data_IF_137640309920
#
_entry.id   IF_137640309920
#
_cell.length_a   1.000
_cell.length_b   1.000
_cell.length_c   1.000
_cell.angle_alpha   90.00
_cell.angle_beta   90.00
_cell.angle_gamma   90.00
#
_symmetry.space_group_name_H-M   'P 1'
#
loop_
_entity.id
_entity.type
_entity.pdbx_description
1 polymer ?
#
# COMPACT_ATOMS: atom_id res chain seq x y z
N UNK A 1 9.57 -23.94 -1.30
CA UNK A 1 8.45 -23.22 -1.77
C UNK A 1 9.50 -21.88 -1.59
N UNK A 2 9.55 -20.88 -2.27
CA UNK A 2 9.86 -19.65 -2.48
C UNK A 2 9.18 -18.78 -2.76
N UNK A 3 9.03 -17.49 -1.80
CA UNK A 3 8.53 -16.55 -2.29
C UNK A 3 9.75 -15.51 -2.39
N UNK A 4 9.48 -15.12 -4.34
CA UNK A 4 10.29 -14.32 -4.75
C UNK A 4 9.58 -13.00 -5.12
N UNK A 5 10.23 -11.76 -5.65
CA UNK A 5 9.33 -10.37 -6.59
C UNK A 5 9.32 -11.22 -7.66
N UNK A 6 7.95 -11.33 -8.41
CA UNK A 6 7.43 -11.23 -9.98
C UNK A 6 7.16 -9.83 -10.65
N UNK A 7 6.85 -8.64 -9.38
CA UNK A 7 7.30 -7.11 -9.57
C UNK A 7 7.79 -6.22 -8.81
N UNK A 8 8.04 -5.30 -8.46
CA UNK A 8 8.62 -4.65 -7.96
C UNK A 8 7.38 -4.62 -6.46
N UNK A 9 5.85 -4.33 -6.75
CA UNK A 9 5.08 -4.55 -5.80
C UNK A 9 4.32 -6.10 -4.89
N UNK A 10 5.11 -7.22 -6.06
CA UNK A 10 4.46 -8.32 -5.89
C UNK A 10 5.60 -9.90 -5.46
N UNK A 11 5.15 -10.59 -4.45
CA UNK A 11 5.62 -11.62 -4.39
C UNK A 11 4.64 -12.73 -4.98
N UNK A 12 5.14 -14.04 -5.88
CA UNK A 12 4.38 -15.17 -6.19
C UNK A 12 5.23 -16.64 -5.22
N UNK A 13 4.59 -16.89 -5.05
CA UNK A 13 5.30 -18.67 -4.27
C UNK A 13 5.50 -19.23 -5.82
N UNK A 14 6.70 -19.87 -5.83
CA UNK A 14 7.48 -20.88 -6.90
C UNK A 14 7.91 -22.04 -5.85
N UNK A 15 7.52 -23.11 -6.73
CA UNK A 15 8.48 -24.66 -5.86
C UNK A 15 9.42 -25.03 -6.73
N UNK A 16 10.10 -25.84 -6.26
CA UNK A 16 11.24 -26.38 -7.13
C UNK A 16 12.00 -27.00 -6.08
N UNK A 17 13.21 -28.42 -6.55
CA UNK A 17 13.34 -29.21 -5.94
C UNK A 17 15.17 -29.05 -6.26
N UNK A 18 15.49 -28.60 -6.37
CA UNK A 18 16.80 -27.74 -6.29
C UNK A 18 17.52 -25.99 -5.95
N UNK A 19 18.21 -26.11 -5.72
CA UNK A 19 18.69 -24.15 -5.09
C UNK A 19 18.88 -23.71 -6.07
N UNK A 20 19.19 -24.10 -7.61
CA UNK A 20 19.28 -23.31 -8.74
C UNK A 20 18.07 -22.63 -9.21
N UNK A 21 16.86 -23.40 -8.59
CA UNK A 21 15.16 -23.24 -9.34
C UNK A 21 15.25 -22.19 -8.34
N UNK A 22 15.82 -21.19 -7.19
CA UNK A 22 15.30 -20.57 -6.15
C UNK A 22 16.36 -18.95 -7.04
N UNK A 23 14.62 -17.90 -7.25
CA UNK A 23 14.95 -16.74 -8.14
C UNK A 23 15.97 -15.99 -6.87
N UNK A 24 16.54 -15.46 -8.11
CA UNK A 24 17.89 -14.16 -6.94
C UNK A 24 16.90 -13.38 -6.36
N UNK A 25 15.64 -12.55 -6.46
CA UNK A 25 15.33 -12.20 -5.73
C UNK A 25 14.89 -12.57 -4.69
N UNK A 26 14.85 -13.74 -4.24
CA UNK A 26 13.78 -14.27 -3.55
C UNK A 26 13.98 -13.58 -1.81
N UNK A 27 12.32 -13.64 -1.51
CA UNK A 27 12.41 -12.59 -0.32
C UNK A 27 12.62 -13.96 0.64
N UNK A 28 12.56 -14.78 0.38
CA UNK A 28 12.07 -15.81 2.02
C UNK A 28 11.79 -17.23 1.05
N UNK A 29 12.60 -18.19 1.85
CA UNK A 29 12.70 -19.55 1.31
C UNK A 29 12.22 -20.52 2.32
N UNK A 30 11.27 -21.69 2.27
CA UNK A 30 10.21 -22.25 2.93
C UNK A 30 10.94 -23.89 2.33
N UNK A 31 12.34 -24.74 2.93
CA UNK A 31 12.89 -25.57 2.61
C UNK A 31 11.61 -26.82 2.77
N UNK A 32 11.47 -27.80 2.37
CA UNK A 32 10.91 -29.39 3.10
C UNK A 32 12.11 -30.29 3.09
N UNK A 33 12.20 -30.97 4.34
CA UNK A 33 13.36 -31.80 4.76
C UNK A 33 12.87 -32.90 5.16
N UNK A 34 13.12 -34.36 4.73
CA UNK A 34 12.80 -35.45 4.77
C UNK A 34 13.28 -36.35 5.82
N UNK A 35 12.89 -36.78 7.08
CA UNK A 35 14.24 -37.67 7.82
C UNK A 35 14.23 -38.71 7.23
N UNK A 36 15.27 -39.27 7.06
CA UNK A 36 15.89 -40.65 6.43
C UNK A 36 15.19 -41.46 7.29
N UNK A 37 13.71 -41.77 6.72
CA UNK A 37 13.62 -43.29 7.45
C UNK A 37 14.90 -44.45 7.53
N UNK A 38 15.08 -44.90 8.22
CA UNK A 38 16.37 -46.00 8.84
C UNK A 38 15.93 -47.16 8.30
N UNK A 39 16.28 -47.88 6.78
CA UNK A 39 15.68 -48.93 6.46
C UNK A 39 16.19 -50.32 7.09
N UNK A 40 15.20 -50.27 8.04
CA UNK A 40 15.22 -51.74 8.06
C UNK A 40 14.12 -52.59 7.55
N UNK A 41 14.67 -53.26 6.69
CA UNK A 41 14.30 -54.91 5.77
C UNK A 41 12.72 -54.16 5.24
N UNK A 42 13.07 -53.37 4.53
CA UNK A 42 12.49 -54.23 2.70
C UNK A 42 10.92 -53.50 2.20
N UNK A 43 10.29 -53.34 3.53
CA UNK A 43 8.66 -52.48 2.78
C UNK A 43 8.72 -51.19 3.91
N UNK A 44 8.96 -50.27 3.24
CA UNK A 44 8.39 -48.36 4.20
C UNK A 44 8.07 -48.04 3.37
N UNK A 45 6.83 -47.86 3.35
CA UNK A 45 5.61 -46.79 2.67
C UNK A 45 5.99 -45.20 2.89
N UNK A 46 6.58 -44.25 2.17
CA UNK A 46 6.81 -42.92 2.29
C UNK A 46 5.41 -42.50 3.82
N UNK A 47 5.59 -42.88 4.74
CA UNK A 47 4.39 -41.82 5.99
C UNK A 47 4.65 -40.54 5.74
N UNK A 48 4.01 -39.80 5.29
CA UNK A 48 4.27 -38.03 5.47
C UNK A 48 4.59 -37.59 7.22
N UNK A 49 4.71 -38.37 8.09
CA UNK A 49 4.73 -37.74 9.47
C UNK A 49 5.95 -37.52 9.37
N UNK A 50 7.38 -37.60 8.79
CA UNK A 50 8.23 -37.04 9.43
C UNK A 50 9.10 -35.96 8.43
N UNK A 51 8.52 -35.04 8.06
CA UNK A 51 8.57 -33.91 7.12
C UNK A 51 9.08 -32.72 8.23
N UNK A 52 10.03 -31.94 8.12
CA UNK A 52 10.67 -30.87 8.52
C UNK A 52 10.59 -30.16 7.92
N UNK A 53 9.71 -28.89 7.95
CA UNK A 53 9.80 -27.46 7.32
C UNK A 53 11.05 -26.63 7.95
N UNK A 54 12.21 -26.11 7.12
CA UNK A 54 12.70 -25.09 7.54
C UNK A 54 12.45 -23.90 6.70
N UNK A 55 12.70 -22.61 7.83
CA UNK A 55 12.07 -21.11 7.34
C UNK A 55 13.68 -19.96 7.06
N UNK A 56 13.74 -20.31 6.24
CA UNK A 56 15.33 -19.16 5.43
C UNK A 56 14.54 -17.78 5.54
N UNK A 57 14.88 -17.00 6.03
CA UNK A 57 14.65 -15.21 6.38
C UNK A 57 16.02 -15.18 6.02
N UNK A 58 15.96 -14.07 5.20
CA UNK A 58 17.75 -12.99 5.38
C UNK A 58 17.01 -12.37 5.95
N UNK A 59 17.91 -12.71 7.15
CA UNK A 59 18.40 -11.82 8.20
C UNK A 59 19.46 -10.79 8.02
N UNK A 60 19.31 -9.33 8.75
CA UNK A 60 20.03 -8.07 8.44
C UNK A 60 20.90 -8.06 9.86
N UNK A 61 22.45 -8.18 10.02
CA UNK A 61 23.33 -8.39 10.89
C UNK A 61 23.20 -7.08 11.87
N UNK A 62 22.83 -6.84 12.75
CA UNK A 62 22.22 -6.25 13.30
C UNK A 62 20.77 -6.51 14.49
N UNK A 63 20.34 -6.24 15.63
CA UNK A 63 19.60 -5.95 16.32
C UNK A 63 18.13 -5.86 15.87
N UNK A 64 17.40 -6.56 15.00
CA UNK A 64 16.31 -6.70 14.40
C UNK A 64 15.27 -6.19 14.84
N UNK A 65 14.41 -5.47 14.93
CA UNK A 65 13.40 -5.06 16.11
C UNK A 65 12.10 -5.64 14.95
N UNK A 66 11.67 -6.93 14.69
CA UNK A 66 10.59 -7.32 14.34
C UNK A 66 10.14 -8.20 15.19
N UNK A 67 8.99 -7.56 16.03
CA UNK A 67 8.44 -8.01 17.00
C UNK A 67 7.62 -9.37 15.60
N UNK A 68 7.70 -10.27 16.60
CA UNK A 68 6.97 -11.51 15.81
C UNK A 68 5.77 -11.37 16.85
N UNK A 69 5.65 -10.43 17.84
CA UNK A 69 4.00 -10.26 18.40
C UNK A 69 3.59 -9.54 17.93
N UNK A 70 2.29 -9.90 16.65
CA UNK A 70 1.40 -9.69 15.83
C UNK A 70 1.22 -8.09 16.84
N UNK A 71 0.82 -6.88 16.29
CA UNK A 71 0.06 -5.83 16.99
C UNK A 71 -1.02 -6.34 17.12
N UNK A 72 -2.08 -5.37 18.29
CA UNK A 72 -3.60 -5.80 18.75
C UNK A 72 -3.85 -5.54 17.52
N UNK A 73 -5.04 -6.61 17.10
CA UNK A 73 -5.87 -6.35 15.92
C UNK A 73 -6.76 -5.09 16.20
N UNK A 74 -6.48 -3.95 15.16
CA UNK A 74 -7.22 -2.80 14.90
C UNK A 74 -8.51 -3.62 15.32
N UNK A 75 -9.60 -2.23 16.11
CA UNK A 75 -10.46 -2.86 16.40
C UNK A 75 -11.78 -2.44 14.86
N UNK A 76 -11.18 -1.70 14.04
CA UNK A 76 -12.11 -0.98 12.62
C UNK A 76 -11.74 -2.25 11.65
N UNK A 77 -10.95 -3.82 11.82
CA UNK A 77 -10.89 -4.62 11.51
C UNK A 77 -12.55 -5.26 11.01
N UNK A 78 -13.13 -5.56 11.98
CA UNK A 78 -14.56 -6.00 12.52
C UNK A 78 -15.43 -5.08 11.66
N UNK A 79 -15.36 -3.54 10.94
CA UNK A 79 -16.25 -2.74 10.52
C UNK A 79 -15.72 -2.48 9.30
N UNK A 80 -17.52 -2.38 8.49
CA UNK A 80 -17.20 -2.29 7.03
C UNK A 80 -17.27 -0.68 7.20
N UNK A 81 -15.66 -0.65 6.07
CA UNK A 81 -15.27 0.67 5.72
C UNK A 81 -15.82 0.84 4.25
N UNK A 82 -14.99 2.39 3.57
CA UNK A 82 -15.00 2.66 2.70
C UNK A 82 -14.50 3.43 2.24
N UNK A 83 -13.25 3.40 1.02
CA UNK A 83 -12.19 3.99 0.65
C UNK A 83 -12.59 4.22 -1.18
N UNK A 84 -12.09 5.90 -1.33
CA UNK A 84 -12.54 6.91 -2.29
C UNK A 84 -11.84 6.63 -3.72
N UNK A 85 -10.63 5.79 -3.33
CA UNK A 85 -10.05 5.55 -4.39
C UNK A 85 -10.98 4.78 -6.03
N UNK A 86 -11.33 4.38 -6.22
CA UNK A 86 -12.16 3.91 -7.31
C UNK A 86 -13.30 4.60 -8.16
N UNK A 87 -13.84 5.75 -6.68
CA UNK A 87 -15.26 6.47 -6.99
C UNK A 87 -14.23 7.97 -7.20
N UNK A 88 -13.66 8.14 -7.42
CA UNK A 88 -12.43 9.21 -7.62
C UNK A 88 -11.34 9.36 -8.64
N UNK A 89 -10.50 8.07 -8.38
CA UNK A 89 -9.38 8.34 -8.17
C UNK A 89 -8.36 9.87 -7.98
N UNK A 90 -7.71 10.72 -8.52
CA UNK A 90 -7.22 11.93 -8.32
C UNK A 90 -8.31 12.90 -7.99
N UNK A 91 -9.41 12.53 -8.28
CA UNK A 91 -10.57 13.47 -8.30
C UNK A 91 -11.52 13.76 -6.97
N UNK A 92 -11.07 13.00 -5.90
CA UNK A 92 -11.78 13.09 -4.69
C UNK A 92 -12.41 14.45 -4.40
N UNK A 93 -13.29 14.73 -4.43
CA UNK A 93 -13.83 15.74 -3.45
C UNK A 93 -14.86 16.02 -2.38
N UNK A 94 -15.10 16.47 -1.45
CA UNK A 94 -16.08 17.06 -0.43
C UNK A 94 -17.31 16.58 -0.80
N UNK A 95 -18.02 16.76 -1.80
CA UNK A 95 -19.12 16.68 -2.68
C UNK A 95 -19.84 15.16 -2.77
N UNK A 96 -18.53 14.30 -3.01
CA UNK A 96 -18.66 12.88 -3.70
C UNK A 96 -18.38 12.29 -2.50
N UNK A 97 -17.67 12.90 -1.95
CA UNK A 97 -17.64 11.51 -0.41
C UNK A 97 -18.91 12.47 0.00
N UNK A 98 -19.93 13.17 0.37
CA UNK A 98 -20.76 13.10 0.82
C UNK A 98 -21.72 12.18 0.41
N UNK A 99 -22.01 12.04 -1.35
CA UNK A 99 -23.09 11.44 -1.93
C UNK A 99 -22.71 9.87 -2.08
N UNK A 100 -21.04 9.58 -1.71
CA UNK A 100 -20.68 8.24 -1.39
C UNK A 100 -21.25 7.75 0.05
N UNK A 101 -21.61 8.55 0.86
CA UNK A 101 -21.60 7.99 2.16
C UNK A 101 -23.00 7.99 2.38
N UNK A 102 -23.50 8.97 1.85
CA UNK A 102 -24.84 8.85 1.84
C UNK A 102 -25.75 8.12 1.10
N UNK A 103 -25.11 7.70 -0.24
CA UNK A 103 -25.81 6.37 -0.53
C UNK A 103 -25.52 5.01 -0.53
N UNK A 104 -24.45 4.73 0.42
CA UNK A 104 -24.26 3.64 1.14
C UNK A 104 -24.87 3.31 2.60
N UNK A 105 -25.06 4.50 3.21
CA UNK A 105 -26.05 4.55 4.33
C UNK A 105 -27.56 4.10 4.30
N UNK A 106 -27.98 5.23 2.69
CA UNK A 106 -29.27 4.36 2.21
C UNK A 106 -29.20 3.08 1.78
N UNK A 107 -27.99 2.62 1.24
CA UNK A 107 -28.54 1.37 0.77
C UNK A 107 -28.03 0.56 1.95
N UNK A 108 -28.18 1.02 3.16
CA UNK A 108 -28.58 -0.27 4.46
C UNK A 108 -26.49 -0.71 5.15
N UNK A 109 -25.77 -0.18 4.60
CA UNK A 109 -24.48 0.01 4.88
C UNK A 109 -23.56 0.96 5.16
N UNK A 110 -23.64 1.53 6.13
CA UNK A 110 -23.16 2.58 6.95
C UNK A 110 -21.99 2.42 7.11
N UNK A 111 -21.27 3.39 6.51
CA UNK A 111 -19.14 2.86 6.59
C UNK A 111 -18.79 3.26 7.87
N UNK A 112 -18.22 2.62 8.57
CA UNK A 112 -17.72 3.14 10.09
C UNK A 112 -16.24 3.79 9.94
N UNK A 113 -15.31 3.49 8.83
CA UNK A 113 -14.23 3.77 8.49
C UNK A 113 -14.44 4.46 7.21
N UNK A 114 -13.58 5.74 6.67
CA UNK A 114 -13.50 5.99 5.33
C UNK A 114 -11.93 5.87 5.41
N UNK A 115 -11.47 6.09 4.26
CA UNK A 115 -10.14 6.32 3.45
C UNK A 115 -10.53 7.35 2.39
N UNK A 116 -9.94 8.76 2.69
CA UNK A 116 -9.56 9.33 1.59
C UNK A 116 -8.63 8.73 1.16
N UNK A 117 -8.71 8.65 -0.20
CA UNK A 117 -7.66 8.14 -1.12
C UNK A 117 -6.96 9.44 -1.96
N UNK A 118 -5.82 9.05 -3.15
CA UNK A 118 -5.51 10.07 -3.66
C UNK A 118 -6.19 11.03 -3.99
N UNK A 119 -5.53 12.31 -3.89
CA UNK A 119 -5.99 13.89 -4.88
C UNK A 119 -6.59 14.47 -4.24
N UNK A 120 -6.59 14.19 -2.32
CA UNK A 120 -6.78 15.57 -1.09
C UNK A 120 -5.43 16.41 -1.47
N UNK A 121 -4.59 16.13 -1.41
CA UNK A 121 -2.86 16.95 -1.47
C UNK A 121 -2.85 17.69 -2.40
N UNK A 122 -2.19 18.85 -1.93
CA UNK A 122 -1.57 19.91 -2.88
C UNK A 122 -0.17 19.18 -3.81
N UNK A 123 -0.67 19.02 -4.85
CA UNK A 123 0.58 18.48 -5.44
C UNK A 123 0.65 19.43 -7.11
N UNK A 124 1.38 19.30 -7.49
CA UNK A 124 1.79 19.56 -9.17
C UNK A 124 2.17 18.27 -10.40
N UNK A 125 1.38 19.15 -11.09
CA UNK A 125 1.59 17.82 -12.44
C UNK A 125 2.84 18.59 -13.34
N UNK A 126 4.14 18.03 -13.21
CA UNK A 126 5.59 18.52 -14.05
C UNK A 126 5.68 18.22 -14.92
N UNK A 127 4.83 17.40 -15.99
CA UNK A 127 5.05 16.74 -17.34
C UNK A 127 3.87 16.57 -17.43
N UNK A 128 3.51 17.17 -18.37
CA UNK A 128 2.30 16.53 -19.24
C UNK A 128 3.08 15.72 -20.34
N UNK A 129 1.98 14.58 -21.12
CA UNK A 129 2.65 13.62 -21.86
C UNK A 129 2.62 14.33 -22.83
N UNK A 130 3.64 14.21 -24.19
CA UNK A 130 3.74 13.82 -25.20
C UNK A 130 3.00 12.76 -25.92
N UNK A 131 1.72 12.58 -26.56
CA UNK A 131 0.79 12.13 -26.87
C UNK A 131 1.35 10.51 -27.50
N UNK A 132 2.60 11.11 -28.40
CA UNK A 132 3.38 9.83 -29.51
C UNK A 132 3.61 9.02 -28.86
N UNK A 133 4.27 9.16 -27.18
CA UNK A 133 5.55 8.25 -26.92
C UNK A 133 5.02 6.91 -26.30
N UNK A 134 3.84 6.21 -26.10
CA UNK A 134 3.32 4.76 -26.28
C UNK A 134 2.10 4.95 -25.15
N UNK A 135 0.92 4.18 -25.41
CA UNK A 135 -0.89 4.13 -25.17
C UNK A 135 -0.29 3.61 -23.23
N UNK A 136 0.73 3.54 -23.14
CA UNK A 136 0.75 2.00 -22.00
C UNK A 136 1.80 2.49 -20.77
N UNK A 137 2.08 3.93 -20.79
CA UNK A 137 3.18 4.56 -20.19
C UNK A 137 2.26 5.31 -19.10
N UNK A 138 2.49 5.60 -17.92
CA UNK A 138 2.16 6.67 -17.40
C UNK A 138 3.04 7.57 -18.04
N UNK A 139 2.62 9.06 -17.95
CA UNK A 139 3.59 10.52 -18.50
C UNK A 139 3.58 11.05 -17.51
N UNK A 140 3.03 11.14 -16.76
CA UNK A 140 3.10 12.49 -15.78
C UNK A 140 3.94 11.92 -14.38
N UNK A 141 4.08 12.99 -13.75
CA UNK A 141 4.78 12.96 -12.91
C UNK A 141 4.20 14.12 -11.50
N UNK A 142 3.37 13.67 -10.68
CA UNK A 142 2.52 14.58 -9.72
C UNK A 142 3.84 14.98 -8.51
N UNK A 143 4.07 16.07 -8.16
CA UNK A 143 4.93 16.38 -6.89
C UNK A 143 4.07 17.12 -6.01
N UNK A 144 4.43 16.32 -4.88
CA UNK A 144 3.95 17.16 -3.48
C UNK A 144 4.21 18.66 -3.43
N UNK A 145 3.00 19.87 -3.09
CA UNK A 145 3.62 21.07 -3.16
C UNK A 145 3.77 21.45 -2.10
N UNK A 146 2.60 21.03 -0.86
CA UNK A 146 2.83 21.24 0.91
C UNK A 146 2.06 20.09 1.00
N UNK A 147 2.29 19.79 2.21
CA UNK A 147 1.77 19.12 3.29
C UNK A 147 0.43 19.39 3.56
N UNK A 148 -0.30 20.43 3.14
CA UNK A 148 -2.12 20.49 3.66
C UNK A 148 -2.57 20.46 2.35
N UNK A 149 -3.95 20.48 2.45
CA UNK A 149 -4.87 20.07 1.66
C UNK A 149 -4.74 21.16 0.33
N UNK A 150 -5.48 20.03 -0.54
CA UNK A 150 -5.90 21.85 -1.69
C UNK A 150 -7.23 22.27 -2.26
N UNK A 151 -7.12 23.77 -2.77
CA UNK A 151 -8.57 23.59 -3.26
C UNK A 151 -9.72 23.16 -3.01
N UNK A 152 -10.19 22.16 -3.34
CA UNK A 152 -11.42 21.32 -3.45
C UNK A 152 -11.62 21.13 -1.91
N UNK A 153 -10.39 21.04 -0.87
CA UNK A 153 -11.48 20.83 0.26
C UNK A 153 -11.50 21.86 1.14
N UNK A 154 -11.19 23.06 0.30
CA UNK A 154 -10.95 24.71 0.94
C UNK A 154 -12.59 25.55 -0.24
N UNK A 155 -12.73 26.45 1.09
CA UNK A 155 -13.56 27.49 0.27
C UNK A 155 -15.29 26.44 0.18
N UNK A 156 -16.26 27.47 -0.31
CA UNK A 156 -17.94 27.28 -0.07
C UNK A 156 -18.14 26.89 -1.35
N UNK A 157 -18.79 25.70 -1.34
CA UNK A 157 -19.42 25.02 -2.12
C UNK A 157 -20.84 24.38 -1.84
N UNK A 158 -21.69 24.49 -3.19
CA UNK A 158 -22.95 23.43 -3.25
C UNK A 158 -23.92 23.55 -1.74
N UNK A 159 -24.18 25.34 -1.27
CA UNK A 159 -24.51 25.28 0.02
C UNK A 159 -24.45 25.04 1.60
N UNK A 160 -23.26 24.04 1.36
CA UNK A 160 -22.56 23.55 2.58
C UNK A 160 -21.15 24.61 2.69
N UNK A 161 -20.43 25.02 3.22
CA UNK A 161 -19.26 25.36 3.72
C UNK A 161 -18.14 24.62 4.74
N UNK A 162 -17.17 24.06 4.22
CA UNK A 162 -16.46 23.53 4.99
C UNK A 162 -15.21 24.51 4.74
N UNK A 163 -13.86 25.04 5.63
CA UNK A 163 -13.35 26.13 5.63
C UNK A 163 -11.75 25.30 5.04
N UNK A 164 -11.81 24.13 5.01
CA UNK A 164 -10.61 23.45 5.24
C UNK A 164 -11.27 21.92 5.64
N UNK A 165 -9.89 20.96 5.37
CA UNK A 165 -10.52 19.41 5.94
C UNK A 165 -10.52 18.95 6.76
N UNK A 166 -10.05 19.72 8.23
CA UNK A 166 -10.60 19.78 9.68
C UNK A 166 -12.01 19.95 9.65
N UNK A 167 -12.79 20.19 9.14
CA UNK A 167 -14.28 21.34 9.48
C UNK A 167 -14.97 20.12 8.37
N UNK A 168 -14.85 19.50 7.41
CA UNK A 168 -15.31 18.31 6.42
C UNK A 168 -15.28 17.27 7.39
N UNK A 169 -13.98 16.95 7.47
CA UNK A 169 -13.66 15.38 8.43
C UNK A 169 -14.58 15.60 9.87
N UNK A 170 -14.56 16.49 9.95
CA UNK A 170 -15.95 16.88 11.93
C UNK A 170 -17.30 16.49 10.98
N UNK A 171 -17.33 17.37 9.80
CA UNK A 171 -19.14 17.35 9.58
C UNK A 171 -19.46 15.68 9.17
N UNK A 172 -18.53 15.10 8.39
CA UNK A 172 -19.24 13.43 7.74
C UNK A 172 -18.96 12.52 9.13
N UNK A 173 -17.93 12.95 10.47
CA UNK A 173 -18.19 12.25 11.64
C UNK A 173 -19.85 12.37 11.95
N UNK A 174 -19.55 13.65 11.88
CA UNK A 174 -21.30 13.90 12.49
C UNK A 174 -22.55 13.61 12.22
N UNK A 175 -22.60 14.09 10.81
CA UNK A 175 -23.75 13.54 9.99
C UNK A 175 -23.59 11.93 9.38
N UNK A 176 -22.69 11.36 9.26
CA UNK A 176 -22.52 9.90 8.91
C UNK A 176 -22.68 8.80 9.81
N UNK A 177 -21.87 9.18 11.19
CA UNK A 177 -21.51 8.64 12.42
C UNK A 177 -20.12 7.53 12.15
N UNK A 178 -19.24 8.09 11.63
CA UNK A 178 -18.10 7.81 11.30
C UNK A 178 -17.11 7.64 12.35
N UNK A 179 -15.85 6.48 12.82
CA UNK A 179 -15.63 6.25 14.26
C UNK A 179 -14.09 6.56 13.43
N UNK A 180 -13.94 6.02 11.97
CA UNK A 180 -12.51 6.76 11.82
C UNK A 180 -12.30 7.13 10.44
N UNK A 181 -11.31 8.13 10.31
CA UNK A 181 -11.33 8.94 8.99
C UNK A 181 -9.34 8.91 8.84
N UNK A 182 -8.99 8.05 7.71
CA UNK A 182 -8.13 7.81 7.03
C UNK A 182 -7.65 8.61 5.87
N UNK A 183 -6.60 8.96 6.08
CA UNK A 183 -6.02 9.91 4.76
C UNK A 183 -4.90 9.17 3.82
N UNK A 184 -5.30 9.07 2.80
CA UNK A 184 -3.74 8.39 1.72
C UNK A 184 -2.62 8.98 1.36
N UNK A 185 -1.66 8.76 1.55
CA UNK A 185 -0.03 9.55 0.89
C UNK A 185 0.67 8.45 0.20
N UNK A 186 1.51 8.69 -0.37
CA UNK A 186 2.72 7.82 -0.89
C UNK A 186 4.01 8.17 0.14
N UNK A 187 4.47 7.20 0.68
CA UNK A 187 5.61 7.07 1.83
C UNK A 187 6.75 8.32 1.15
N UNK A 188 6.73 8.37 0.01
CA UNK A 188 7.49 9.68 -0.53
C UNK A 188 7.02 10.77 -0.97
N UNK A 189 6.21 11.12 0.12
CA UNK A 189 5.10 12.51 -0.23
C UNK A 189 3.79 12.22 -1.09
N UNK A 190 4.26 11.91 -2.70
CA UNK A 190 3.49 11.92 -3.53
C UNK A 190 4.14 10.89 -4.54
N UNK A 191 3.47 10.26 -5.31
CA UNK A 191 3.93 9.22 -6.60
C UNK A 191 5.54 9.73 -7.15
N UNK A 192 5.23 10.88 -6.99
CA UNK A 192 6.54 11.60 -7.82
C UNK A 192 7.50 12.05 -6.58
N UNK A 193 7.45 11.92 -5.17
CA UNK A 193 7.89 13.26 -4.39
C UNK A 193 7.32 14.24 -4.17
N UNK A 194 8.52 14.89 -3.73
CA UNK A 194 7.72 16.41 -3.85
C UNK A 194 8.87 17.13 -4.25
N UNK A 195 8.16 18.23 -4.68
CA UNK A 195 8.61 19.52 -5.71
C UNK A 195 9.83 20.24 -4.94
N UNK A 196 11.21 19.94 -5.63
CA UNK A 196 12.32 20.99 -4.95
C UNK A 196 12.15 22.35 -4.74
N UNK A 197 11.29 22.86 -5.72
CA UNK A 197 11.74 24.12 -6.53
C UNK A 197 10.40 24.98 -5.17
N UNK A 198 9.46 23.81 -4.60
CA UNK A 198 8.43 24.29 -3.20
C UNK A 198 8.83 24.94 -2.36
N UNK A 199 8.59 26.42 -2.34
CA UNK A 199 8.88 27.19 -1.03
C UNK A 199 8.56 26.42 0.38
N UNK A 200 7.44 25.94 0.17
CA UNK A 200 7.18 24.52 1.52
C UNK A 200 7.98 23.52 2.11
N UNK A 201 8.53 23.34 0.37
CA UNK A 201 9.21 21.67 0.63
C UNK A 201 11.11 21.75 0.72
N UNK A 202 10.91 23.25 0.53
CA UNK A 202 12.35 23.25 0.23
C UNK A 202 13.30 23.01 1.86
N UNK A 203 12.27 23.28 2.88
CA UNK A 203 12.94 22.81 4.59
C UNK A 203 12.76 21.40 4.37
N UNK A 204 12.83 20.38 3.98
CA UNK A 204 13.23 19.28 3.98
C UNK A 204 14.33 18.89 2.97
N UNK A 205 14.78 19.73 2.28
CA UNK A 205 15.84 19.79 1.22
C UNK A 205 15.72 18.11 0.40
N UNK A 206 15.06 18.39 -0.32
CA UNK A 206 14.77 17.75 -1.59
C UNK A 206 15.44 18.20 -2.84
N UNK A 207 15.72 16.47 -3.78
CA UNK A 207 16.46 16.84 -4.85
C UNK A 207 15.66 15.34 -5.72
N UNK A 208 15.95 15.75 -7.15
CA UNK A 208 15.58 14.62 -8.11
C UNK A 208 16.51 13.56 -8.27
N UNK A 209 15.95 12.41 -7.70
CA UNK A 209 16.41 11.32 -8.27
C UNK A 209 16.23 10.40 -8.91
N UNK A 210 16.50 9.58 -10.21
CA UNK A 210 16.12 8.82 -10.55
C UNK A 210 16.44 7.54 -10.52
N UNK A 211 15.01 6.55 -10.57
CA UNK A 211 15.54 5.41 -9.98
C UNK A 211 16.29 4.41 -10.82
N UNK A 212 16.99 3.23 -11.18
CA UNK A 212 16.74 2.41 -11.71
C UNK A 212 16.02 1.04 -11.38
N UNK A 213 15.79 0.35 -12.20
CA UNK A 213 14.77 -0.66 -12.12
C UNK A 213 15.93 -2.03 -12.28
N UNK A 214 15.87 -3.42 -11.45
CA UNK A 214 16.39 -4.35 -11.71
C UNK A 214 16.31 -5.12 -12.49
N UNK A 215 17.13 -6.01 -13.41
CA UNK A 215 16.46 -7.15 -14.35
C UNK A 215 15.60 -7.98 -13.59
N UNK A 216 15.85 -8.19 -12.65
CA UNK A 216 14.22 -8.95 -12.20
C UNK A 216 13.03 -8.33 -12.05
N UNK A 217 13.01 -6.95 -11.85
CA UNK A 217 11.71 -6.11 -11.27
C UNK A 217 11.16 -5.91 -13.48
N UNK A 218 12.15 -6.12 -14.76
CA UNK A 218 11.43 -6.05 -15.56
C UNK A 218 11.32 -7.08 -16.46
N UNK A 219 11.43 -8.76 -15.99
CA UNK A 219 11.81 -9.81 -16.66
C UNK A 219 10.68 -10.26 -16.94
N UNK A 220 9.55 -9.63 -15.95
CA UNK A 220 8.19 -10.03 -15.94
C UNK A 220 7.17 -9.51 -16.46
N UNK A 221 6.94 -8.85 -15.90
CA UNK A 221 6.13 -7.24 -16.08
C UNK A 221 6.06 -6.03 -16.02
N UNK A 222 6.37 -5.51 -16.84
CA UNK A 222 7.11 -3.84 -16.76
C UNK A 222 5.79 -3.14 -15.82
N UNK A 223 6.38 -2.32 -14.96
CA UNK A 223 5.26 -1.85 -14.01
C UNK A 223 5.32 -0.29 -14.45
N UNK A 224 3.98 0.00 -15.38
CA UNK A 224 4.11 1.19 -16.47
C UNK A 224 4.15 2.61 -15.35
N UNK A 225 4.05 2.14 -14.27
CA UNK A 225 4.02 3.64 -12.98
C UNK A 225 4.83 4.35 -12.74
N UNK A 226 6.70 3.33 -12.79
CA UNK A 226 7.41 3.22 -12.94
C UNK A 226 8.52 4.46 -13.85
N UNK A 227 7.97 4.33 -15.40
CA UNK A 227 8.46 4.97 -16.52
C UNK A 227 8.87 6.14 -16.52
N UNK A 228 7.48 7.06 -15.75
CA UNK A 228 7.74 8.52 -15.10
C UNK A 228 8.50 8.31 -14.15
N UNK A 229 8.74 8.10 -13.35
CA UNK A 229 9.95 8.05 -12.19
C UNK A 229 11.64 7.75 -12.78
N UNK A 230 11.41 7.11 -13.37
CA UNK A 230 12.49 7.03 -13.97
C UNK A 230 13.11 7.53 -15.02
N UNK A 231 12.62 7.92 -16.24
CA UNK A 231 12.07 9.54 -17.21
C UNK A 231 12.89 10.58 -16.25
N UNK A 232 11.52 10.89 -15.47
CA UNK A 232 11.58 12.27 -14.97
C UNK A 232 12.41 12.51 -13.14
N UNK A 233 12.51 11.28 -12.49
CA UNK A 233 12.74 11.23 -11.46
C UNK A 233 11.53 11.54 -10.28
N UNK A 234 12.35 11.21 -9.09
CA UNK A 234 11.36 10.99 -7.60
C UNK A 234 12.09 12.37 -6.94
N UNK A 235 11.27 13.16 -6.35
CA UNK A 235 11.86 14.49 -5.63
C UNK A 235 11.98 13.82 -4.53
N UNK A 236 13.21 13.18 -3.84
CA UNK A 236 13.25 12.36 -2.45
C UNK A 236 13.59 13.73 -1.45
N UNK A 237 12.76 13.25 -0.56
CA UNK A 237 13.08 13.68 0.93
C UNK A 237 14.57 13.47 1.28
N UNK A 238 15.50 14.15 2.09
CA UNK A 238 17.14 13.39 2.33
C UNK A 238 16.37 12.74 4.02
N UNK A 239 17.35 11.63 3.74
CA UNK A 239 17.03 10.44 4.96
C UNK A 239 17.04 11.45 6.30
N UNK A 240 18.14 12.09 6.62
CA UNK A 240 17.82 13.55 7.38
C UNK A 240 17.13 14.09 7.70
N UNK A 241 16.01 14.36 6.92
CA UNK A 241 14.89 15.48 7.08
C UNK A 241 13.65 14.72 7.19
N UNK A 242 13.47 13.18 6.91
CA UNK A 242 12.42 12.25 6.72
C UNK A 242 11.75 12.19 7.91
N UNK A 243 12.32 12.68 9.11
CA UNK A 243 11.63 12.39 10.45
C UNK A 243 10.58 13.70 10.56
N UNK A 244 11.36 14.82 10.39
CA UNK A 244 10.97 16.28 10.32
C UNK A 244 9.41 16.30 9.65
N UNK A 245 9.68 15.51 8.21
CA UNK A 245 8.89 15.74 7.20
C UNK A 245 7.15 15.17 7.72
N UNK A 246 7.38 13.47 8.36
CA UNK A 246 6.57 12.88 8.46
C UNK A 246 5.97 13.38 10.23
N UNK A 247 6.53 13.95 11.05
CA UNK A 247 6.46 15.05 11.70
C UNK A 247 5.03 15.81 11.63
N UNK A 248 5.59 16.73 10.26
CA UNK A 248 4.89 17.61 10.07
C UNK A 248 3.61 17.26 9.75
N UNK A 249 3.69 16.17 8.40
CA UNK A 249 2.62 16.11 7.58
C UNK A 249 1.64 15.35 8.12
N UNK A 250 2.01 14.16 9.57
CA UNK A 250 0.76 13.85 10.45
C UNK A 250 0.27 14.43 11.35
N UNK A 251 1.45 15.56 12.28
CA UNK A 251 0.67 16.16 12.83
C UNK A 251 -0.14 17.56 12.38
N UNK A 252 -0.14 18.14 11.05
CA UNK A 252 -0.70 18.54 10.27
C UNK A 252 -2.20 17.23 9.70
N UNK A 253 -1.92 16.43 9.61
CA UNK A 253 -3.33 15.46 9.57
C UNK A 253 -4.51 15.14 10.73
N UNK A 254 -3.05 14.94 12.00
CA UNK A 254 -3.90 14.72 13.31
C UNK A 254 -4.58 16.32 13.77
N UNK A 255 -4.55 17.41 12.99
CA UNK A 255 -4.98 18.81 13.41
C UNK A 255 -6.28 18.73 12.66
N UNK A 256 -6.33 18.49 11.45
CA UNK A 256 -7.46 17.63 10.70
C UNK A 256 -8.43 16.50 10.89
N UNK A 257 -8.56 16.13 12.15
CA UNK A 257 -8.96 14.77 12.70
C UNK A 257 -9.24 13.69 11.56
N UNK A 258 -7.46 13.60 11.18
CA UNK A 258 -7.47 12.52 10.57
C UNK A 258 -6.63 11.26 11.82
N UNK A 259 -7.52 10.54 11.73
CA UNK A 259 -7.13 9.50 13.08
C UNK A 259 -6.06 8.55 12.17
N UNK A 260 -5.73 8.35 11.08
CA UNK A 260 -4.24 7.37 10.31
C UNK A 260 -4.19 7.48 9.35
N UNK A 261 -2.91 7.32 8.75
CA UNK A 261 -2.61 6.79 7.13
C UNK A 261 -2.54 5.24 6.31
N UNK A 262 -3.06 5.56 5.23
CA UNK A 262 -2.41 4.87 4.23
C UNK A 262 -1.59 5.09 3.22
N UNK A 263 -0.43 4.11 3.56
CA UNK A 263 0.92 5.03 2.63
C UNK A 263 1.26 3.88 1.36
N UNK A 264 1.01 4.59 -0.02
CA UNK A 264 0.93 3.95 -0.81
C UNK A 264 2.73 4.16 -1.16
N UNK A 265 3.00 3.28 -2.04
CA UNK A 265 4.37 3.70 -3.08
C UNK A 265 5.54 3.24 -2.28
N UNK A 266 4.95 2.39 -1.40
CA UNK A 266 6.31 2.39 0.09
C UNK A 266 7.56 1.16 -1.46
N UNK A 267 7.26 0.58 -2.13
CA UNK A 267 8.32 -0.14 -2.34
C UNK A 267 9.00 0.92 -3.83
N UNK A 268 9.35 1.69 -3.99
CA UNK A 268 9.93 2.48 -5.02
C UNK A 268 10.64 2.57 -4.07
N UNK A 269 11.10 3.07 -2.75
CA UNK A 269 11.96 3.34 -2.10
C UNK A 269 13.39 2.14 -2.14
N UNK A 270 13.12 0.97 -2.44
CA UNK A 270 14.42 0.11 -2.94
C UNK A 270 14.99 0.59 -4.18
N UNK A 271 14.64 1.72 -5.10
CA UNK A 271 15.18 1.85 -6.40
C UNK A 271 15.97 2.93 -5.65
N UNK A 272 15.79 3.58 -4.92
CA UNK A 272 16.18 5.07 -4.78
C UNK A 272 17.55 4.43 -3.39
N UNK A 273 17.78 3.59 -2.88
CA UNK A 273 18.82 3.01 -1.96
C UNK A 273 20.62 3.12 -2.20
N UNK A 274 20.28 3.18 -3.63
CA UNK A 274 22.04 3.68 -4.10
C UNK A 274 22.51 4.86 -2.98
N UNK A 275 23.99 4.93 -2.71
CA UNK A 275 24.20 6.11 -2.26
C UNK A 275 23.27 6.36 -0.30
N UNK A 276 22.58 5.17 0.23
CA UNK A 276 22.19 5.48 1.09
C UNK A 276 22.43 4.14 2.13
N UNK A 277 23.49 3.20 2.03
CA UNK A 277 23.54 2.26 2.46
C UNK A 277 22.71 0.94 2.04
N UNK A 278 22.08 0.95 0.62
CA UNK A 278 21.32 0.22 0.23
C UNK A 278 19.80 0.84 0.41
N UNK A 279 19.18 -0.17 -0.28
CA UNK A 279 17.49 -0.18 0.02
C UNK A 279 17.41 -0.75 1.40
N UNK A 280 18.03 -1.42 2.20
CA UNK A 280 17.54 -1.68 3.37
C UNK A 280 18.35 -0.67 4.52
N UNK A 281 19.11 0.32 4.47
CA UNK A 281 19.42 0.91 5.46
C UNK A 281 18.12 2.24 5.24
N UNK A 282 17.91 2.45 3.75
CA UNK A 282 17.25 3.81 3.72
C UNK A 282 15.31 3.14 4.12
N UNK A 283 15.00 2.23 3.55
CA UNK A 283 13.69 1.66 4.12
C UNK A 283 13.53 1.66 5.24
N UNK A 284 14.46 1.05 6.08
CA UNK A 284 14.41 1.09 7.90
C UNK A 284 14.32 2.22 8.11
N UNK A 285 15.33 3.59 7.78
CA UNK A 285 14.90 4.89 8.06
C UNK A 285 13.15 5.70 7.89
N UNK A 286 12.86 5.53 6.70
CA UNK A 286 11.80 6.04 5.98
C UNK A 286 10.28 5.38 6.76
N UNK A 287 11.13 4.22 7.30
CA UNK A 287 9.33 3.01 8.00
C UNK A 287 9.64 3.86 9.27
N UNK A 288 11.27 3.63 9.99
CA UNK A 288 11.84 4.89 11.63
C UNK A 288 10.55 5.95 11.57
N UNK A 289 11.08 6.62 10.70
CA UNK A 289 10.56 8.05 10.67
C UNK A 289 8.73 7.67 10.65
N UNK A 290 7.85 6.77 9.68
CA UNK A 290 6.67 6.84 9.55
C UNK A 290 6.13 6.41 10.98
N UNK A 291 6.56 5.41 11.56
CA UNK A 291 6.48 4.75 12.82
C UNK A 291 6.66 5.34 13.95
N UNK A 292 7.72 6.18 13.67
CA UNK A 292 7.85 7.12 15.04
C UNK A 292 6.54 8.15 15.18
N UNK A 293 6.20 8.65 14.14
CA UNK A 293 5.27 9.78 13.85
C UNK A 293 3.68 8.92 14.04
N UNK A 294 3.10 8.09 14.30
CA UNK A 294 2.20 7.68 14.40
C UNK A 294 2.36 7.32 15.82
N UNK A 295 0.99 7.38 16.19
CA UNK A 295 0.61 7.03 17.70
C UNK A 295 -0.14 5.50 17.78
N UNK A 296 -0.57 4.59 17.29
CA UNK A 296 -0.49 3.25 17.39
C UNK A 296 -0.62 2.54 16.25
N UNK A 297 -0.64 1.42 16.35
CA UNK A 297 0.25 0.11 15.34
C UNK A 297 -0.62 0.01 14.14
N UNK A 298 -0.18 -0.57 12.86
CA UNK A 298 -0.25 -0.64 11.28
C UNK A 298 -0.81 -1.82 10.83
N UNK A 299 -1.91 -1.79 10.11
CA UNK A 299 -2.18 -2.54 8.86
C UNK A 299 -1.25 -2.50 7.87
N UNK A 300 -0.92 -3.77 7.47
CA UNK A 300 -0.21 -4.18 6.04
C UNK A 300 -0.78 -4.61 5.09
N UNK A 301 -0.77 -3.98 3.91
CA UNK A 301 -1.39 -4.40 2.59
C UNK A 301 -0.48 -5.71 2.22
N UNK A 302 -1.00 -7.03 1.53
CA UNK A 302 -0.33 -8.05 1.52
C UNK A 302 -0.68 -8.56 -0.09
N UNK A 303 -1.23 -7.30 -0.78
CA UNK A 303 -1.90 -7.68 -2.36
C UNK A 303 -1.81 -6.58 -3.30
N UNK A 304 -2.18 -6.84 -4.21
CA UNK A 304 -2.08 -5.52 -5.45
C UNK A 304 -3.54 -5.19 -5.18
N UNK A 305 -3.19 -3.97 -6.06
CA UNK A 305 -4.56 -2.97 -6.60
C UNK A 305 -5.56 -4.17 -7.52
N UNK A 306 -6.88 -5.03 -7.27
CA UNK A 306 -7.48 -5.30 -7.67
C UNK A 306 -7.32 -4.82 -9.30
N UNK A 307 -7.40 -5.82 -9.83
CA UNK A 307 -7.45 -5.71 -11.45
C UNK A 307 -8.86 -6.36 -11.91
N UNK A 308 -9.57 -5.37 -12.52
CA UNK A 308 -10.99 -5.68 -12.81
C UNK A 308 -11.07 -5.97 -13.98
N UNK A 309 -10.75 -6.09 -14.77
CA UNK A 309 -10.26 -6.37 -16.35
C UNK A 309 -9.67 -7.82 -16.57
N UNK A 310 -9.27 -8.61 -15.40
CA UNK A 310 -8.46 -9.78 -15.41
C UNK A 310 -9.01 -11.25 -15.19
N UNK A 311 -9.84 -11.67 -15.66
CA UNK A 311 -11.01 -13.11 -14.96
C UNK A 311 -9.99 -13.60 -14.55
N UNK A 312 -8.65 -14.11 -15.40
CA UNK A 312 -7.90 -15.38 -14.26
C UNK A 312 -7.10 -14.86 -13.20
N UNK A 313 -7.44 -13.70 -13.09
CA UNK A 313 -6.76 -12.71 -11.95
C UNK A 313 -7.29 -13.18 -10.25
N UNK A 314 -8.69 -13.41 -10.54
CA UNK A 314 -9.52 -13.12 -9.09
C UNK A 314 -8.99 -14.16 -8.30
N UNK A 315 -9.30 -15.48 -8.64
CA UNK A 315 -8.61 -16.46 -8.02
C UNK A 315 -7.05 -16.65 -7.60
N UNK A 316 -6.06 -16.15 -8.27
CA UNK A 316 -5.06 -16.02 -8.50
C UNK A 316 -4.20 -15.31 -7.53
N UNK A 317 -5.07 -13.67 -7.44
CA UNK A 317 -4.72 -13.02 -5.99
C UNK A 317 -5.18 -13.25 -5.07
N UNK A 318 -6.34 -14.18 -4.62
CA UNK A 318 -7.58 -14.93 -3.50
C UNK A 318 -6.12 -15.54 -2.83
N UNK A 319 -5.27 -16.72 -3.72
CA UNK A 319 -4.36 -17.71 -3.39
C UNK A 319 -3.26 -16.47 -2.92
N UNK A 320 -2.57 -15.92 -3.56
CA UNK A 320 -1.24 -15.40 -3.25
C UNK A 320 -1.53 -14.30 -2.10
N UNK A 321 -2.48 -13.87 -1.66
CA UNK A 321 -2.71 -12.96 -0.86
C UNK A 321 -3.33 -13.54 0.63
N UNK A 322 -3.67 -15.13 0.31
CA UNK A 322 -3.47 -15.81 1.92
C UNK A 322 -2.72 -16.65 1.77
N UNK A 323 -1.86 -16.76 0.84
CA UNK A 323 -0.34 -17.12 1.05
C UNK A 323 0.85 -16.29 1.76
N UNK A 324 0.52 -14.95 1.68
CA UNK A 324 1.50 -13.96 1.98
C UNK A 324 1.32 -13.30 3.50
N UNK A 325 -0.37 -14.01 3.73
CA UNK A 325 -0.62 -13.73 4.85
C UNK A 325 -0.12 -14.83 6.31
N UNK A 326 0.20 -15.93 5.73
CA UNK A 326 0.80 -16.36 6.56
C UNK A 326 2.17 -16.78 6.81
N UNK A 327 2.77 -15.73 6.58
CA UNK A 327 4.31 -14.76 7.21
C UNK A 327 3.47 -13.64 7.69
N UNK A 328 3.21 -12.46 6.63
CA UNK A 328 3.08 -11.08 7.03
C UNK A 328 1.53 -11.41 8.29
N UNK A 329 1.04 -12.02 8.47
CA UNK A 329 0.43 -12.25 9.81
C UNK A 329 0.95 -12.17 11.58
N UNK A 330 1.88 -12.94 11.12
CA UNK A 330 2.96 -13.25 12.11
C UNK A 330 3.87 -11.47 12.60
N UNK A 331 3.59 -10.32 11.53
CA UNK A 331 4.05 -9.43 11.94
C UNK A 331 2.67 -8.02 11.79
N UNK A 332 2.15 -8.21 11.16
CA UNK A 332 1.00 -7.07 10.86
C UNK A 332 -0.29 -7.57 10.03
N UNK A 333 -1.39 -7.02 10.72
CA UNK A 333 -2.33 -7.46 10.26
C UNK A 333 -2.59 -7.82 8.67
N UNK A 334 -3.25 -8.41 8.43
CA UNK A 334 -2.86 -8.50 6.46
C UNK A 334 -3.58 -7.94 6.04
N UNK A 335 -3.92 -6.96 5.43
CA UNK A 335 -5.26 -5.99 4.60
C UNK A 335 -4.99 -6.61 2.83
N UNK A 336 -6.01 -7.89 3.08
CA UNK A 336 -6.25 -8.35 1.39
C UNK A 336 -6.80 -7.14 0.24
N UNK A 337 -6.78 -5.54 0.86
CA UNK A 337 -6.98 -4.41 -0.42
C UNK A 337 -8.88 -4.66 -0.08
N UNK A 338 -9.42 -3.83 -1.17
CA UNK A 338 -10.52 -3.64 -1.31
C UNK A 338 -10.61 -4.39 -2.43
N UNK A 339 -12.49 -4.34 -2.65
CA UNK A 339 -13.06 -5.28 -3.59
C UNK A 339 -14.34 -4.38 -4.38
N UNK A 340 -14.17 -4.26 -5.80
CA UNK A 340 -15.71 -3.79 -6.39
C UNK A 340 -17.02 -4.90 -6.00
N UNK A 341 -17.78 -3.86 -5.35
CA UNK A 341 -19.24 -4.36 -4.74
C UNK A 341 -20.06 -4.89 -6.30
N UNK A 342 -19.76 -3.86 -7.44
CA UNK A 342 -20.02 -3.74 -9.12
C UNK A 342 -19.50 -4.79 -9.53
N UNK A 343 -19.34 -6.19 -9.74
CA UNK A 343 -18.25 -7.00 -10.45
C UNK A 343 -18.73 -8.75 -10.32
N UNK A 344 -18.97 -9.07 -11.18
CA UNK A 344 -19.44 -10.89 -11.07
C UNK A 344 -18.55 -11.97 -10.08
N UNK A 345 -17.52 -11.32 -9.17
CA UNK A 345 -16.82 -12.00 -8.30
C UNK A 345 -17.09 -11.01 -7.07
N UNK A 346 -17.73 -10.05 -7.44
CA UNK A 346 -17.59 -8.92 -5.81
C UNK A 346 -17.97 -10.13 -4.24
N UNK A 347 -19.53 -10.94 -4.40
CA UNK A 347 -19.50 -11.91 -3.41
C UNK A 347 -18.15 -12.52 -3.12
N UNK A 348 -17.31 -13.63 -3.83
CA UNK A 348 -16.16 -14.09 -3.49
C UNK A 348 -15.02 -13.73 -3.02
N UNK A 349 -14.99 -12.27 -3.53
CA UNK A 349 -14.32 -10.85 -2.62
C UNK A 349 -14.53 -10.89 -1.28
N UNK A 350 -16.12 -10.41 -1.34
CA UNK A 350 -16.35 -10.54 0.21
C UNK A 350 -16.41 -11.48 0.98
N UNK A 351 -16.33 -12.46 0.66
CA UNK A 351 -16.54 -13.64 1.51
C UNK A 351 -15.14 -13.99 2.04
N UNK A 352 -14.08 -13.45 0.58
CA UNK A 352 -12.66 -13.78 1.17
C UNK A 352 -11.86 -13.03 2.01
N UNK A 353 -12.06 -11.89 2.56
CA UNK A 353 -11.73 -10.88 3.44
C UNK A 353 -13.00 -11.27 4.69
N UNK A 354 -14.14 -11.67 4.74
CA UNK A 354 -14.82 -11.91 5.75
C UNK A 354 -14.21 -12.83 6.50
N UNK A 355 -13.69 -14.03 5.85
CA UNK A 355 -12.90 -15.41 6.46
C UNK A 355 -11.42 -15.20 6.56
N UNK A 356 -10.56 -14.14 6.02
CA UNK A 356 -9.50 -13.97 5.95
C UNK A 356 -8.68 -13.47 7.23
N UNK A 357 -9.91 -12.32 7.78
CA UNK A 357 -9.49 -11.33 9.35
C UNK A 357 -9.00 -10.39 9.03
N UNK A 358 -9.34 -9.83 7.86
CA UNK A 358 -8.71 -8.65 7.43
C UNK A 358 -9.66 -7.80 7.52
N UNK A 359 -9.67 -6.27 7.42
CA UNK A 359 -10.39 -5.17 7.16
C UNK A 359 -10.72 -5.68 5.79
N UNK A 360 -12.65 -5.24 6.05
CA UNK A 360 -13.66 -4.84 4.73
C UNK A 360 -13.93 -4.21 4.55
N UNK A 361 -13.73 -3.16 3.37
CA UNK A 361 -13.76 -1.95 2.77
C UNK A 361 -14.24 -2.14 0.99
N UNK A 362 -15.05 -1.61 0.89
CA UNK A 362 -15.59 -1.37 -0.43
C UNK A 362 -15.00 -0.84 -1.48
N UNK A 363 -14.81 -0.18 -2.59
CA UNK A 363 -15.09 0.43 -3.79
C UNK A 363 -16.33 1.09 -4.59
N UNK A 364 -16.74 1.68 -4.41
CA UNK A 364 -18.12 2.10 -5.18
C UNK A 364 -18.09 2.97 -7.16
N UNK A 365 -18.42 2.17 -7.76
CA UNK A 365 -18.79 2.70 -9.10
C UNK A 365 -19.29 3.47 -9.02
N UNK A 366 -19.22 4.89 -9.81
CA UNK A 366 -19.70 5.79 -10.01
C UNK A 366 -20.94 5.11 -11.35
N UNK A 367 -22.48 4.40 -10.98
CA UNK A 367 -23.37 4.52 -12.35
C UNK A 367 -23.00 5.56 -13.10
N UNK A 368 -22.74 5.50 -14.22
CA UNK A 368 -22.30 6.47 -15.04
C UNK A 368 -23.89 7.16 -15.77
#
# INVERSE_FOLDING_TARGET
>A
MCLFRFKLRWMIPSFGDSGCEVPAETQMLLLETREKSTVQNGLSKPTTENSLYILLLPVLDGPFRASLQGNTIPAHVDWFGWSTWDAFYHKVDPEGIEKGLKSLSEGGFPPKFLIIDEGWQNKVMEVEADETDSPYHATSVDRLTSIEENDKFKGFRSGKSYANLREFVKFIEEEYGLKLVYACHALIGSWGGVLPTSEEMRKYDPWIKHIVQSPGNVSHVICTTLGPMEKYGIGMIAPSNIYRFYDDLHSYLASCNVDGVKVDVQNVLELLGSCYGGRVALMGRYQEALEESLKQGAATRVSEGFMQMEPTFQTLRVAAVAFNSLLMGEIAVPDWDMFFSDHYTAEFHAAARALGGCPVYVQLRRSH
#
